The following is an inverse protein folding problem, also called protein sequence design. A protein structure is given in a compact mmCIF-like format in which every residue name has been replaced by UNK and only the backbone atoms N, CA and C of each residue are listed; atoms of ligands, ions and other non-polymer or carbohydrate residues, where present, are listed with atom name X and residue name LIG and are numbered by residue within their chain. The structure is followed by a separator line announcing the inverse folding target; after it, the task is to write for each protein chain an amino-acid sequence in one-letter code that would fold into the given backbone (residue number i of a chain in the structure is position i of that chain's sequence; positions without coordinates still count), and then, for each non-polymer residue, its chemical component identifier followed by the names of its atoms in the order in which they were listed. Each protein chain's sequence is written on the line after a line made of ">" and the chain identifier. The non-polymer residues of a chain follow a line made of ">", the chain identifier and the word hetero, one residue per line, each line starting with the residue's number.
data_IF_352546600546
#
_entry.id   IF_352546600546
#
_cell.length_a   1.000
_cell.length_b   1.000
_cell.length_c   1.000
_cell.angle_alpha   90.00
_cell.angle_beta   90.00
_cell.angle_gamma   90.00
#
_symmetry.space_group_name_H-M   'P 1'
#
loop_
_entity.id
_entity.type
_entity.pdbx_description
1 polymer ?
#
# COMPACT_ATOMS: atom_id res chain seq x y z
N UNK A 1 9.67 -30.95 11.36
CA UNK A 1 10.88 -30.50 11.66
C UNK A 1 10.46 -28.96 12.24
N UNK A 2 9.15 -28.30 12.12
CA UNK A 2 8.40 -27.62 13.13
C UNK A 2 8.70 -27.20 14.46
N UNK A 3 8.50 -28.76 15.31
CA UNK A 3 8.50 -28.91 17.02
C UNK A 3 10.19 -28.69 17.19
N UNK A 4 11.17 -29.20 16.19
CA UNK A 4 12.46 -28.93 16.83
C UNK A 4 12.68 -27.59 16.61
N UNK A 5 12.45 -26.53 15.76
CA UNK A 5 12.48 -25.25 15.40
C UNK A 5 12.14 -24.42 16.92
N UNK A 6 11.04 -24.74 17.49
CA UNK A 6 10.16 -24.55 18.35
C UNK A 6 10.81 -24.21 19.70
N UNK A 7 11.83 -25.39 20.21
CA UNK A 7 12.44 -25.93 21.21
C UNK A 7 13.87 -24.89 21.06
N UNK A 8 14.39 -24.75 19.64
CA UNK A 8 15.16 -24.04 19.51
C UNK A 8 15.33 -22.46 19.57
N UNK A 9 14.10 -21.96 19.19
CA UNK A 9 13.30 -20.44 19.61
C UNK A 9 13.23 -20.35 21.26
N UNK A 10 12.73 -21.43 21.88
CA UNK A 10 12.25 -20.96 23.36
C UNK A 10 13.30 -21.23 24.07
N UNK A 11 14.07 -22.28 23.69
CA UNK A 11 15.97 -22.44 24.13
C UNK A 11 16.71 -21.32 24.07
N UNK A 12 16.72 -20.32 22.91
CA UNK A 12 16.83 -19.11 22.91
C UNK A 12 16.65 -18.35 23.68
N UNK A 13 15.19 -17.86 23.24
CA UNK A 13 14.49 -17.01 24.51
C UNK A 13 14.40 -17.54 26.42
N UNK A 14 15.10 -18.60 26.69
CA UNK A 14 15.21 -19.04 27.65
C UNK A 14 16.50 -18.41 27.81
N UNK A 15 17.72 -18.93 27.05
CA UNK A 15 18.99 -18.50 26.68
C UNK A 15 19.16 -16.68 27.17
N UNK A 16 18.56 -16.01 26.45
CA UNK A 16 18.22 -14.48 26.45
C UNK A 16 17.81 -14.23 27.88
N UNK A 17 16.90 -15.07 28.60
CA UNK A 17 15.89 -14.25 29.48
C UNK A 17 16.67 -14.25 31.04
N UNK A 18 17.59 -15.80 31.24
CA UNK A 18 18.21 -16.05 32.07
C UNK A 18 18.98 -15.04 32.80
N UNK A 19 19.30 -13.73 32.87
CA UNK A 19 20.48 -13.08 33.26
C UNK A 19 19.81 -11.73 34.42
N UNK A 20 18.03 -11.53 33.84
CA UNK A 20 17.35 -10.74 34.50
C UNK A 20 15.66 -10.96 34.61
N UNK A 21 15.35 -11.81 34.05
CA UNK A 21 13.75 -11.96 33.90
C UNK A 21 13.11 -13.68 34.30
N UNK A 22 12.83 -14.01 35.93
CA UNK A 22 12.81 -15.29 36.12
C UNK A 22 11.65 -15.56 35.30
N UNK A 23 10.12 -14.73 35.15
CA UNK A 23 9.04 -14.92 34.92
C UNK A 23 8.68 -15.22 33.73
N UNK A 24 9.57 -14.90 32.21
CA UNK A 24 9.85 -15.65 31.38
C UNK A 24 10.44 -16.55 31.25
N UNK A 25 11.73 -16.11 31.85
CA UNK A 25 12.18 -17.56 31.89
C UNK A 25 11.61 -19.12 32.27
N UNK A 26 11.08 -18.92 33.30
CA UNK A 26 10.05 -19.84 34.08
C UNK A 26 9.05 -20.03 33.23
N UNK A 27 8.30 -19.35 32.31
CA UNK A 27 7.08 -19.27 31.29
C UNK A 27 7.62 -20.18 30.13
N UNK A 28 8.60 -20.05 29.20
CA UNK A 28 9.74 -20.34 28.27
C UNK A 28 10.29 -22.08 28.48
N UNK A 29 10.30 -22.09 30.01
CA UNK A 29 11.34 -23.18 30.52
C UNK A 29 9.73 -24.17 31.00
N UNK A 30 8.83 -23.87 30.82
CA UNK A 30 7.35 -24.33 31.47
C UNK A 30 6.69 -24.90 29.91
N UNK A 31 7.23 -24.02 29.24
CA UNK A 31 6.35 -24.70 27.90
C UNK A 31 8.01 -25.30 26.82
N UNK A 32 9.09 -25.59 27.19
CA UNK A 32 9.99 -26.49 26.86
C UNK A 32 9.44 -28.24 27.16
N UNK A 33 9.60 -27.61 28.44
CA UNK A 33 9.54 -28.97 29.80
C UNK A 33 8.22 -30.01 28.92
N UNK A 34 7.10 -28.91 28.83
CA UNK A 34 5.76 -29.78 28.07
C UNK A 34 5.89 -30.44 27.14
N UNK A 35 6.74 -29.67 26.18
CA UNK A 35 7.76 -29.81 24.62
C UNK A 35 8.19 -31.10 24.99
N UNK A 36 8.64 -31.27 25.32
CA UNK A 36 10.21 -32.08 25.55
C UNK A 36 8.91 -33.87 26.88
N UNK A 37 8.04 -33.39 27.89
CA UNK A 37 6.82 -34.77 28.01
C UNK A 37 6.07 -35.78 27.07
N UNK A 38 5.59 -34.78 26.07
CA UNK A 38 5.12 -35.06 25.10
C UNK A 38 6.01 -36.47 24.21
N UNK A 39 7.22 -36.13 24.14
CA UNK A 39 8.32 -36.88 23.10
C UNK A 39 8.73 -38.16 24.20
N UNK A 40 8.44 -38.13 25.21
CA UNK A 40 8.26 -39.69 26.03
C UNK A 40 7.06 -40.29 26.22
N UNK A 41 5.80 -40.09 26.06
CA UNK A 41 4.66 -40.99 25.65
C UNK A 41 4.61 -41.73 24.85
N UNK A 42 4.82 -43.15 24.72
CA UNK A 42 4.77 -44.13 23.93
C UNK A 42 3.95 -43.67 23.02
N UNK A 43 4.12 -44.25 21.66
CA UNK A 43 2.93 -44.17 20.50
C UNK A 43 2.19 -45.07 20.64
N UNK A 44 1.85 -45.63 21.59
CA UNK A 44 0.68 -46.66 21.32
C UNK A 44 -0.65 -46.28 21.30
N UNK A 45 -1.40 -45.37 21.25
CA UNK A 45 -2.77 -44.57 20.95
C UNK A 45 -2.69 -43.44 20.28
N UNK A 46 -1.79 -43.48 18.95
CA UNK A 46 -2.34 -42.80 17.18
C UNK A 46 -2.39 -43.40 16.17
N UNK A 47 -3.53 -44.75 16.20
CA UNK A 47 -3.66 -45.41 15.28
C UNK A 47 -5.17 -44.76 15.01
N UNK A 48 -5.61 -43.57 14.59
CA UNK A 48 -6.82 -42.93 14.31
C UNK A 48 -6.60 -41.46 14.25
N UNK A 49 -6.76 -41.11 12.79
CA UNK A 49 -6.52 -39.52 12.72
C UNK A 49 -4.97 -39.01 12.81
N UNK A 50 -4.87 -39.08 11.40
CA UNK A 50 -4.01 -38.43 10.81
C UNK A 50 -3.75 -37.05 11.10
N UNK A 51 -2.79 -35.93 11.90
CA UNK A 51 -1.92 -34.98 11.61
C UNK A 51 -1.01 -34.72 12.53
N UNK A 52 0.35 -34.47 12.09
CA UNK A 52 1.12 -34.10 13.03
C UNK A 52 1.23 -32.71 13.99
N UNK A 53 0.01 -32.11 13.13
CA UNK A 53 0.14 -30.14 13.19
C UNK A 53 -0.87 -29.44 14.29
N UNK A 54 -1.41 -30.58 14.94
CA UNK A 54 -2.37 -30.64 15.70
C UNK A 54 -1.66 -30.24 16.82
N UNK A 55 -0.34 -31.10 17.69
CA UNK A 55 0.32 -30.84 18.39
C UNK A 55 1.43 -29.34 18.29
N UNK A 56 1.93 -28.89 17.55
CA UNK A 56 2.41 -27.32 17.14
C UNK A 56 1.61 -26.25 17.66
N UNK A 57 0.37 -26.46 16.82
CA UNK A 57 -0.30 -25.30 17.07
C UNK A 57 -0.93 -25.03 18.39
N UNK A 58 -0.80 -26.23 19.66
CA UNK A 58 -1.81 -26.03 20.71
C UNK A 58 -0.41 -25.35 21.34
N UNK A 59 0.90 -25.45 21.30
CA UNK A 59 1.96 -25.38 21.84
C UNK A 59 2.54 -23.84 21.77
N UNK A 60 2.20 -23.56 20.16
CA UNK A 60 2.58 -22.36 19.71
C UNK A 60 1.52 -20.95 21.01
N UNK A 61 0.24 -21.78 20.97
CA UNK A 61 -1.01 -21.28 21.38
C UNK A 61 -0.27 -20.61 22.89
N UNK A 62 -0.01 -22.03 23.86
CA UNK A 62 0.66 -21.46 25.09
C UNK A 62 1.92 -20.50 25.12
N UNK A 63 3.05 -20.88 24.43
CA UNK A 63 3.95 -19.77 24.37
C UNK A 63 2.92 -18.54 24.40
N UNK A 64 2.61 -18.47 23.06
CA UNK A 64 1.74 -16.84 22.71
C UNK A 64 0.95 -16.41 24.41
N UNK A 65 0.33 -17.49 24.89
CA UNK A 65 -0.45 -16.77 26.26
C UNK A 65 0.24 -16.16 27.18
N UNK A 66 1.53 -17.15 27.08
CA UNK A 66 2.59 -17.23 28.59
C UNK A 66 3.66 -15.43 28.25
N UNK A 67 3.58 -15.38 26.63
CA UNK A 67 4.37 -13.90 26.37
C UNK A 67 3.15 -12.81 26.82
N UNK A 68 1.78 -13.04 26.43
CA UNK A 68 0.81 -11.80 26.68
C UNK A 68 0.74 -12.01 28.51
N UNK A 69 1.12 -12.95 29.33
CA UNK A 69 0.94 -12.68 30.35
C UNK A 69 2.39 -11.85 30.74
N UNK A 70 3.44 -12.69 30.54
CA UNK A 70 4.69 -11.87 30.47
C UNK A 70 4.72 -9.86 29.82
N UNK A 71 3.58 -9.38 29.46
CA UNK A 71 4.02 -8.09 28.43
C UNK A 71 3.91 -7.04 30.04
N UNK A 72 3.31 -7.28 31.32
CA UNK A 72 3.61 -6.56 32.36
C UNK A 72 4.68 -6.12 32.83
N UNK A 73 5.59 -6.99 32.55
CA UNK A 73 6.94 -7.18 33.21
C UNK A 73 7.95 -6.23 32.99
N UNK A 74 9.01 -5.95 33.29
CA UNK A 74 9.98 -5.11 33.06
C UNK A 74 10.14 -4.79 31.62
N UNK A 75 10.63 -3.31 30.95
CA UNK A 75 11.34 -3.10 29.96
C UNK A 75 11.80 -3.54 29.23
N UNK A 76 12.88 -4.48 29.57
CA UNK A 76 14.42 -5.09 28.86
C UNK A 76 13.34 -6.98 29.08
N UNK A 77 12.27 -7.25 29.39
CA UNK A 77 11.31 -8.27 28.84
C UNK A 77 10.62 -7.74 27.72
N UNK A 78 9.87 -7.06 27.89
CA UNK A 78 8.92 -6.00 26.57
C UNK A 78 9.52 -6.01 25.38
N UNK A 79 10.71 -5.73 25.51
CA UNK A 79 11.57 -5.80 24.24
C UNK A 79 12.06 -7.34 23.76
N UNK A 80 12.23 -7.93 24.98
CA UNK A 80 12.43 -9.37 24.03
C UNK A 80 11.23 -10.28 23.30
N UNK A 81 10.55 -10.01 24.04
CA UNK A 81 9.12 -9.93 23.79
C UNK A 81 8.53 -9.79 22.17
N UNK A 82 8.42 -8.38 21.74
CA UNK A 82 9.05 -7.84 21.10
C UNK A 82 10.18 -8.21 19.60
N UNK A 83 11.13 -8.98 20.52
CA UNK A 83 12.29 -9.19 19.19
C UNK A 83 11.85 -10.61 18.65
N UNK A 84 11.47 -11.57 19.44
CA UNK A 84 11.21 -13.20 19.40
C UNK A 84 9.61 -13.16 18.61
N UNK A 85 8.71 -12.37 18.76
CA UNK A 85 7.21 -12.25 18.11
C UNK A 85 7.81 -11.87 16.48
N UNK A 86 8.08 -11.28 15.74
CA UNK A 86 8.41 -11.55 14.26
C UNK A 86 8.80 -12.62 13.89
N UNK A 87 9.58 -13.14 14.39
CA UNK A 87 10.43 -14.46 13.91
C UNK A 87 9.67 -15.85 14.25
N UNK A 88 9.16 -15.80 15.28
CA UNK A 88 8.02 -16.98 15.72
C UNK A 88 6.74 -16.64 14.42
N UNK A 89 5.75 -15.66 14.26
CA UNK A 89 5.08 -15.50 13.30
C UNK A 89 5.56 -15.80 12.33
N UNK A 90 6.63 -15.79 11.51
CA UNK A 90 7.15 -15.49 10.30
C UNK A 90 7.60 -17.40 9.74
N UNK A 91 7.91 -17.86 11.06
CA UNK A 91 8.19 -19.49 11.28
C UNK A 91 7.13 -20.12 11.29
N UNK A 92 6.33 -19.47 11.94
CA UNK A 92 4.87 -20.56 11.98
C UNK A 92 3.63 -19.99 10.94
N UNK A 93 3.58 -19.25 10.52
CA UNK A 93 3.05 -18.85 9.51
C UNK A 93 1.11 -19.34 8.97
N UNK A 94 1.94 -20.35 8.73
CA UNK A 94 0.62 -21.47 8.25
C UNK A 94 -0.26 -21.73 9.65
N UNK A 95 0.21 -21.63 10.65
CA UNK A 95 -0.30 -22.48 12.11
C UNK A 95 -1.19 -21.82 12.54
N UNK A 96 -0.31 -19.76 12.37
CA UNK A 96 -1.09 -19.12 13.30
C UNK A 96 -2.34 -17.99 12.10
N UNK A 97 -3.42 -18.74 12.57
CA UNK A 97 -4.91 -18.35 11.94
C UNK A 97 -5.66 -18.25 13.16
N UNK A 98 -6.53 -17.48 13.21
CA UNK A 98 -7.53 -17.18 14.27
C UNK A 98 -7.59 -16.45 15.48
N UNK A 99 -7.70 -17.24 16.48
CA UNK A 99 -7.34 -17.00 17.93
C UNK A 99 -6.07 -16.32 18.07
N UNK A 100 -5.12 -17.63 17.80
CA UNK A 100 -3.70 -17.29 17.63
C UNK A 100 -3.08 -15.68 17.46
N UNK A 101 -3.55 -15.76 15.82
CA UNK A 101 -3.14 -14.49 15.73
C UNK A 101 -3.93 -13.21 16.10
N UNK A 102 -5.09 -13.49 16.96
CA UNK A 102 -5.63 -12.10 17.88
C UNK A 102 -4.37 -12.26 19.31
N UNK A 103 -4.63 -12.98 19.60
CA UNK A 103 -3.34 -13.34 20.79
C UNK A 103 -2.05 -12.55 20.48
N UNK A 104 -1.32 -13.26 19.07
CA UNK A 104 -0.14 -12.21 18.77
C UNK A 104 -0.45 -11.01 18.52
N UNK A 105 -1.25 -9.89 17.84
CA UNK A 105 -1.53 -9.19 17.62
C UNK A 105 -1.68 -8.00 19.10
N UNK A 106 -2.69 -8.86 20.12
CA UNK A 106 -2.89 -8.52 21.03
C UNK A 106 -1.78 -8.22 22.04
N UNK A 107 -0.35 -8.95 22.05
CA UNK A 107 0.28 -8.51 22.69
C UNK A 107 1.30 -7.32 22.23
N UNK A 108 1.36 -7.08 21.37
CA UNK A 108 1.92 -6.12 20.73
C UNK A 108 1.15 -4.50 20.45
N UNK A 109 -0.37 -4.71 20.94
CA UNK A 109 -1.66 -3.46 21.19
C UNK A 109 -1.25 -3.14 22.48
N UNK A 110 -1.14 -4.02 23.24
CA UNK A 110 -0.75 -4.13 25.23
C UNK A 110 0.80 -3.24 25.04
N UNK A 111 1.86 -3.83 24.47
CA UNK A 111 3.04 -3.08 24.39
C UNK A 111 3.21 -1.87 23.69
N UNK A 112 2.47 -1.32 22.62
CA UNK A 112 2.13 -0.32 22.16
C UNK A 112 1.71 0.63 22.89
N UNK A 113 0.43 0.78 24.05
CA UNK A 113 -0.02 1.38 24.82
C UNK A 113 0.75 1.30 25.97
N UNK A 114 2.28 0.80 26.23
CA UNK A 114 2.78 1.36 27.00
C UNK A 114 3.71 2.73 26.76
N UNK A 115 3.82 3.60 28.74
CA UNK A 115 4.42 4.85 28.35
C UNK A 115 5.50 5.07 27.87
N UNK A 116 6.90 3.92 27.78
CA UNK A 116 8.13 3.96 27.67
C UNK A 116 7.90 4.41 26.17
N UNK A 117 9.01 5.04 25.58
CA UNK A 117 8.45 5.55 24.42
C UNK A 117 9.78 4.42 23.20
N UNK A 118 10.66 3.52 23.93
CA UNK A 118 11.33 2.81 23.45
C UNK A 118 10.09 1.69 22.89
N UNK A 119 9.65 0.67 23.95
CA UNK A 119 9.02 -0.02 23.77
C UNK A 119 7.75 0.36 22.70
N UNK A 120 7.17 1.23 23.47
CA UNK A 120 6.20 2.14 22.41
C UNK A 120 6.19 2.26 21.00
N UNK A 121 7.56 2.66 20.62
CA UNK A 121 7.96 2.66 18.90
C UNK A 121 8.55 1.56 18.57
N UNK A 122 9.29 0.70 19.55
CA UNK A 122 9.53 -0.99 18.56
C UNK A 122 8.30 -1.49 18.47
N UNK A 123 7.31 -1.70 19.09
CA UNK A 123 5.83 -2.22 19.06
C UNK A 123 5.16 -1.75 18.01
N UNK A 124 5.03 -0.75 17.81
CA UNK A 124 4.67 -0.02 16.54
C UNK A 124 5.01 -0.54 15.47
N UNK A 125 6.46 -0.67 15.20
CA UNK A 125 7.39 -1.23 14.00
C UNK A 125 6.77 -2.60 14.10
N UNK A 126 6.90 -3.32 14.88
CA UNK A 126 6.55 -4.77 14.80
C UNK A 126 5.39 -4.98 14.74
N UNK A 127 3.96 -4.35 15.25
CA UNK A 127 2.83 -4.10 15.27
C UNK A 127 2.39 -3.92 13.32
N UNK A 128 2.91 -2.72 12.58
CA UNK A 128 3.36 -2.85 11.32
C UNK A 128 3.96 -3.91 10.84
N UNK A 129 4.95 -4.73 11.04
CA UNK A 129 5.50 -5.89 10.11
C UNK A 129 4.47 -7.40 10.17
N UNK A 130 3.72 -6.99 11.87
CA UNK A 130 2.80 -8.39 11.91
C UNK A 130 1.29 -8.37 11.08
N UNK A 131 1.41 -6.71 10.79
CA UNK A 131 -0.12 -6.88 10.44
C UNK A 131 -0.08 -6.95 8.92
N UNK A 132 0.98 -6.28 8.42
CA UNK A 132 1.65 -6.75 6.57
C UNK A 132 1.68 -8.30 6.52
N UNK A 133 2.22 -8.94 7.28
CA UNK A 133 2.40 -10.39 7.18
C UNK A 133 0.55 -11.08 7.40
N UNK A 134 -0.11 -10.46 7.73
CA UNK A 134 -1.46 -11.16 7.85
C UNK A 134 -1.94 -11.00 6.30
N UNK A 135 -1.51 -10.18 5.60
CA UNK A 135 -2.14 -9.67 4.11
C UNK A 135 -0.85 -10.27 3.17
N UNK A 136 0.37 -10.72 3.79
CA UNK A 136 1.16 -11.76 2.80
C UNK A 136 0.47 -13.06 2.66
N UNK A 137 -0.18 -13.51 4.04
CA UNK A 137 -0.57 -15.00 3.58
C UNK A 137 -1.81 -14.50 3.05
N UNK A 138 -3.15 -13.91 3.25
CA UNK A 138 -3.67 -13.65 1.41
C UNK A 138 -3.55 -13.81 0.16
N UNK A 139 -2.12 -13.36 0.21
CA UNK A 139 -1.01 -13.07 -1.53
C UNK A 139 -0.90 -14.35 -1.45
N UNK A 140 0.11 -15.36 -0.34
CA UNK A 140 0.35 -16.76 -0.98
C UNK A 140 -0.67 -17.63 -0.70
N UNK A 141 -1.96 -17.43 0.48
CA UNK A 141 -3.22 -18.37 -0.57
C UNK A 141 -3.56 -17.94 -1.97
N UNK A 142 -3.46 -16.92 -2.45
CA UNK A 142 -4.15 -16.80 -3.47
C UNK A 142 -3.19 -17.22 -5.07
N UNK A 143 -2.38 -17.87 -4.17
CA UNK A 143 -1.07 -17.93 -5.39
C UNK A 143 -1.46 -19.89 -5.17
N UNK A 144 -1.87 -20.19 -4.43
CA UNK A 144 -2.16 -21.52 -4.10
C UNK A 144 -3.66 -21.93 -4.00
N UNK A 145 -4.80 -21.84 -4.52
CA UNK A 145 -6.09 -21.47 -4.18
C UNK A 145 -6.62 -23.23 -4.19
N UNK A 146 -5.75 -24.31 -4.57
CA UNK A 146 -6.53 -25.56 -4.01
C UNK A 146 -5.98 -26.75 -3.17
N UNK A 147 -5.24 -25.79 -1.69
CA UNK A 147 -4.89 -26.04 -0.80
C UNK A 147 -5.99 -25.93 0.83
N UNK A 148 -6.69 -25.05 0.36
CA UNK A 148 -7.59 -24.65 1.78
C UNK A 148 -8.74 -24.43 1.32
N UNK A 149 -9.79 -25.11 2.12
CA UNK A 149 -11.83 -24.87 2.07
C UNK A 149 -11.99 -23.47 2.09
N UNK A 150 -13.18 -23.01 1.82
CA UNK A 150 -13.63 -22.07 2.17
C UNK A 150 -14.33 -22.27 3.78
N UNK A 151 -13.67 -21.29 4.69
CA UNK A 151 -14.01 -21.22 5.99
C UNK A 151 -15.06 -20.38 6.63
N UNK A 152 -15.45 -19.07 6.06
CA UNK A 152 -16.82 -18.33 6.29
C UNK A 152 -17.16 -17.38 5.04
N UNK A 153 -17.86 -17.04 5.28
CA UNK A 153 -18.44 -15.77 4.76
C UNK A 153 -18.46 -14.18 4.95
N UNK A 154 -17.82 -13.51 4.09
CA UNK A 154 -17.80 -12.04 4.30
C UNK A 154 -18.77 -11.27 3.34
N UNK A 155 -18.99 -10.01 3.89
CA UNK A 155 -20.27 -8.80 2.76
C UNK A 155 -19.06 -8.36 2.32
N UNK A 156 -20.23 -8.51 0.95
CA UNK A 156 -19.92 -7.87 -0.18
C UNK A 156 -21.53 -6.76 -0.81
N UNK A 157 -21.04 -5.59 -1.53
CA UNK A 157 -22.24 -5.29 -1.82
C UNK A 157 -23.35 -5.96 -2.54
N UNK A 158 -23.23 -6.80 -3.01
CA UNK A 158 -24.59 -7.82 -3.85
C UNK A 158 -24.79 -9.05 -2.90
N UNK A 159 -24.48 -9.03 -1.63
CA UNK A 159 -24.29 -10.22 -0.96
C UNK A 159 -23.09 -10.28 0.13
N UNK A 160 -23.21 -12.17 0.17
CA UNK A 160 -21.91 -12.88 0.82
C UNK A 160 -21.31 -13.51 0.00
N UNK A 161 -19.54 -13.46 -0.06
CA UNK A 161 -18.76 -14.06 -0.69
C UNK A 161 -18.20 -15.65 0.58
N UNK A 162 -17.49 -16.37 0.00
CA UNK A 162 -17.00 -17.19 0.71
C UNK A 162 -15.78 -16.91 0.44
N UNK A 163 -15.08 -16.73 1.93
CA UNK A 163 -13.52 -16.94 2.22
C UNK A 163 -12.85 -17.84 2.84
N UNK A 164 -11.58 -17.76 2.42
CA UNK A 164 -10.73 -18.67 3.03
C UNK A 164 -10.22 -17.95 4.11
N UNK A 165 -9.39 -19.40 4.68
CA UNK A 165 -9.00 -18.72 6.30
C UNK A 165 -8.10 -17.32 6.18
N UNK A 166 -6.95 -17.02 5.36
CA UNK A 166 -6.24 -16.00 5.22
C UNK A 166 -7.08 -14.56 5.09
N UNK A 167 -8.08 -14.64 4.16
CA UNK A 167 -8.83 -13.45 3.37
C UNK A 167 -9.30 -13.16 4.61
N UNK A 168 -10.37 -14.46 5.87
CA UNK A 168 -11.30 -13.56 6.40
C UNK A 168 -10.47 -13.26 7.76
N UNK A 169 -9.04 -13.49 8.15
CA UNK A 169 -8.48 -12.69 9.13
C UNK A 169 -7.89 -11.77 8.84
N UNK A 170 -7.60 -11.54 7.48
CA UNK A 170 -6.90 -10.14 7.02
C UNK A 170 -8.56 -9.26 6.76
N UNK A 171 -9.45 -9.44 6.43
CA UNK A 171 -10.68 -8.76 6.65
C UNK A 171 -11.31 -8.48 8.08
N UNK A 172 -11.20 -9.36 9.16
CA UNK A 172 -11.77 -9.18 10.23
C UNK A 172 -10.62 -7.96 10.92
N UNK A 173 -9.45 -8.30 10.38
CA UNK A 173 -8.32 -7.41 10.92
C UNK A 173 -8.74 -6.14 10.49
N UNK A 174 -8.40 -5.96 9.27
CA UNK A 174 -8.64 -4.46 8.71
C UNK A 174 -9.70 -3.84 8.84
N UNK A 175 -10.92 -4.49 9.37
CA UNK A 175 -12.37 -3.90 9.36
C UNK A 175 -12.23 -3.53 11.08
N UNK A 176 -11.82 -4.33 12.11
CA UNK A 176 -11.37 -3.97 13.48
C UNK A 176 -10.20 -2.63 13.25
N UNK A 177 -9.08 -2.65 12.50
CA UNK A 177 -8.24 -1.64 13.01
C UNK A 177 -8.86 -0.32 12.13
N UNK A 178 -10.03 -0.13 11.51
CA UNK A 178 -11.12 0.91 11.05
C UNK A 178 -11.95 1.12 12.47
N UNK A 179 -12.25 0.18 13.02
CA UNK A 179 -13.05 0.52 14.15
C UNK A 179 -12.50 0.94 15.26
N UNK A 180 -10.71 0.98 15.94
CA UNK A 180 -10.15 0.90 16.82
C UNK A 180 -10.21 2.52 16.02
N UNK A 181 -9.43 2.87 15.08
CA UNK A 181 -8.90 4.32 14.37
C UNK A 181 -10.31 5.13 14.59
N UNK A 182 -11.67 4.93 14.51
CA UNK A 182 -12.42 5.84 15.00
C UNK A 182 -12.90 5.71 16.26
N UNK A 183 -11.94 5.03 17.16
CA UNK A 183 -12.90 4.81 18.41
C UNK A 183 -13.63 4.40 19.11
N UNK A 184 -14.00 2.89 18.03
CA UNK A 184 -15.18 2.19 18.21
C UNK A 184 -14.14 1.15 18.97
N UNK A 185 -15.59 0.10 19.40
CA UNK A 185 -15.04 -0.97 19.85
C UNK A 185 -14.74 -2.60 19.01
N UNK A 186 -13.57 -2.70 18.67
CA UNK A 186 -13.69 -4.24 17.75
C UNK A 186 -14.27 -5.06 18.04
N UNK A 187 -14.24 -6.26 16.49
CA UNK A 187 -15.58 -6.65 16.68
C UNK A 187 -14.78 -8.37 17.09
N UNK A 188 -13.65 -8.24 16.73
CA UNK A 188 -12.73 -9.67 16.60
C UNK A 188 -11.45 -9.38 17.39
N UNK A 189 -10.73 -8.62 17.34
CA UNK A 189 -9.48 -7.97 18.34
C UNK A 189 -9.59 -7.80 19.85
N UNK A 190 -9.18 -8.22 20.72
CA UNK A 190 -10.02 -8.17 22.27
C UNK A 190 -8.38 -7.16 22.66
N UNK A 191 -8.76 -5.51 21.87
CA UNK A 191 -7.97 -5.17 22.84
C UNK A 191 -8.98 -3.70 21.94
N UNK A 192 -8.77 -2.57 22.89
CA UNK A 192 -9.20 -0.94 22.85
C UNK A 192 -8.11 -0.10 23.52
N UNK A 193 -7.75 0.67 22.61
CA UNK A 193 -6.68 1.89 23.14
C UNK A 193 -5.49 2.47 22.32
N UNK A 194 -6.16 2.02 20.54
CA UNK A 194 -5.15 2.61 19.65
C UNK A 194 -4.93 3.79 19.46
N UNK A 195 -4.02 4.67 19.31
CA UNK A 195 -3.77 6.10 19.09
C UNK A 195 -4.58 6.37 17.49
N UNK A 196 -5.12 7.01 17.21
CA UNK A 196 -5.96 7.05 16.35
C UNK A 196 -5.02 7.92 14.87
N UNK A 197 -3.79 8.58 15.30
CA UNK A 197 -2.76 8.64 14.27
C UNK A 197 -1.77 7.26 13.29
N UNK A 198 -1.47 7.01 14.75
CA UNK A 198 -0.76 4.93 14.87
C UNK A 198 -2.22 4.28 14.16
N UNK A 199 -3.36 4.25 14.23
CA UNK A 199 -4.39 3.62 13.57
C UNK A 199 -4.61 3.88 11.82
N UNK A 200 -4.24 5.38 11.98
CA UNK A 200 -4.29 5.78 10.31
C UNK A 200 -3.05 5.50 9.64
N UNK A 201 -1.88 5.16 9.97
CA UNK A 201 -0.70 4.59 9.59
C UNK A 201 -0.74 3.28 9.36
N UNK A 202 -1.51 2.70 10.29
CA UNK A 202 -1.72 0.81 9.79
C UNK A 202 -2.12 1.00 8.49
N UNK A 203 -3.35 1.52 8.66
CA UNK A 203 -4.46 1.49 7.50
C UNK A 203 -3.37 2.23 6.48
N UNK A 204 -3.15 3.16 6.15
CA UNK A 204 -1.64 3.91 4.91
C UNK A 204 -0.95 2.43 4.23
N UNK A 205 -0.20 2.28 5.84
CA UNK A 205 0.91 0.94 5.70
C UNK A 205 -0.24 -0.68 4.59
N UNK A 206 -0.98 -0.83 5.07
CA UNK A 206 -1.43 -2.08 4.16
C UNK A 206 -2.08 -1.76 2.97
N UNK A 207 -2.74 -0.70 2.66
CA UNK A 207 -2.87 -0.01 1.42
C UNK A 207 -2.17 0.09 0.30
N UNK A 208 -0.82 1.09 1.08
CA UNK A 208 0.05 0.38 0.18
C UNK A 208 0.77 -0.82 -0.55
N UNK A 209 1.32 -0.99 0.59
CA UNK A 209 1.72 -2.90 0.70
C UNK A 209 0.85 -3.76 -0.08
N UNK A 210 -0.41 -3.46 0.12
CA UNK A 210 -0.99 -4.51 -0.51
C UNK A 210 -2.20 -4.30 -1.41
N UNK A 211 -1.82 -2.82 -2.07
CA UNK A 211 -2.91 -2.58 -2.53
C UNK A 211 -3.89 -3.58 -4.36
N UNK A 212 -3.02 -5.13 -4.21
CA UNK A 212 -3.48 -5.84 -5.23
C UNK A 212 -4.44 -6.89 -4.69
N UNK A 213 -4.62 -6.64 -3.33
CA UNK A 213 -5.73 -7.59 -2.44
C UNK A 213 -6.94 -6.65 -2.42
N UNK A 214 -6.93 -5.42 -2.28
CA UNK A 214 -8.50 -4.36 -2.52
C UNK A 214 -8.98 -4.41 -3.50
N UNK A 215 -8.02 -5.06 -4.82
CA UNK A 215 -8.71 -4.67 -6.14
C UNK A 215 -9.09 -6.61 -6.48
N UNK A 216 -8.92 -6.95 -6.11
CA UNK A 216 -8.89 -8.61 -6.17
C UNK A 216 -10.08 -9.35 -5.12
N UNK A 217 -10.62 -9.28 -3.98
CA UNK A 217 -11.32 -9.58 -3.03
C UNK A 217 -12.69 -8.28 -2.39
N UNK A 218 -13.40 -8.82 -3.31
CA UNK A 218 -14.69 -7.96 -3.14
C UNK A 218 -14.60 -7.36 -1.36
N UNK A 219 -14.78 -8.43 -0.69
CA UNK A 219 -14.83 -8.24 0.49
C UNK A 219 -14.21 -6.85 1.31
N UNK A 220 -12.62 -7.10 1.23
CA UNK A 220 -11.76 -5.78 1.24
C UNK A 220 -12.08 -4.68 0.82
N UNK A 221 -12.56 -4.58 -0.56
CA UNK A 221 -13.23 -3.29 -1.23
C UNK A 221 -14.09 -2.87 -0.46
N UNK A 222 -15.31 -3.09 0.22
CA UNK A 222 -16.41 -3.56 0.90
C UNK A 222 -16.13 -2.24 1.70
N UNK A 223 -14.89 -2.81 2.80
CA UNK A 223 -14.36 -2.07 3.62
C UNK A 223 -13.76 -0.74 3.28
N UNK A 224 -13.53 -0.81 2.63
CA UNK A 224 -13.26 0.98 1.78
C UNK A 224 -14.26 1.78 1.33
N UNK A 225 -15.59 1.14 0.85
CA UNK A 225 -16.29 1.58 0.37
C UNK A 225 -17.66 2.29 2.10
N UNK A 226 -17.70 1.20 2.88
CA UNK A 226 -18.76 1.78 3.68
C UNK A 226 -17.95 2.59 5.13
N UNK A 227 -16.73 1.94 5.23
CA UNK A 227 -15.88 2.48 6.28
C UNK A 227 -14.69 3.23 6.12
N UNK A 228 -13.57 2.85 5.58
CA UNK A 228 -12.69 4.01 5.37
C UNK A 228 -13.00 5.17 4.41
N UNK A 229 -13.56 5.42 3.51
CA UNK A 229 -13.73 6.35 2.98
C UNK A 229 -15.08 7.34 3.43
N UNK A 230 -15.92 6.84 3.89
CA UNK A 230 -17.04 7.70 4.98
C UNK A 230 -16.06 8.12 5.97
N UNK A 231 -15.44 7.65 6.85
CA UNK A 231 -14.23 7.50 7.91
C UNK A 231 -13.60 9.10 6.96
N UNK A 232 -12.97 9.09 6.37
CA UNK A 232 -11.98 9.72 5.69
C UNK A 232 -12.84 11.10 5.47
N UNK A 233 -13.70 11.42 4.61
CA UNK A 233 -14.87 12.18 4.24
C UNK A 233 -14.83 13.07 5.50
N UNK A 234 -15.25 12.36 6.41
CA UNK A 234 -15.86 13.10 8.01
C UNK A 234 -14.68 13.66 8.12
N UNK A 235 -13.75 12.67 8.45
CA UNK A 235 -12.74 13.20 9.43
C UNK A 235 -12.17 14.81 8.96
N UNK A 236 -11.60 14.65 7.47
CA UNK A 236 -11.52 15.74 6.55
C UNK A 236 -12.34 17.12 7.06
N UNK A 237 -13.53 16.79 6.82
CA UNK A 237 -14.45 18.02 7.21
C UNK A 237 -14.71 18.58 8.43
N UNK A 238 -14.40 17.72 9.46
CA UNK A 238 -14.42 18.12 10.46
C UNK A 238 -13.15 18.79 10.89
N UNK A 239 -12.71 19.75 11.66
CA UNK A 239 -11.33 20.53 11.97
C UNK A 239 -10.22 19.61 12.60
N UNK A 240 -9.99 18.76 12.51
CA UNK A 240 -8.83 17.90 12.53
C UNK A 240 -7.39 18.68 12.72
N UNK A 241 -6.75 18.03 13.31
CA UNK A 241 -5.32 18.86 13.58
C UNK A 241 -4.36 18.75 12.53
N UNK A 242 -3.06 18.74 12.15
CA UNK A 242 -2.22 19.03 11.39
C UNK A 242 -1.95 17.42 11.08
N UNK A 243 -1.31 16.91 11.87
CA UNK A 243 -1.05 15.01 11.89
C UNK A 243 -2.27 14.04 11.62
N UNK A 244 -3.01 14.64 11.94
CA UNK A 244 -4.28 13.48 11.67
C UNK A 244 -4.64 13.99 10.34
N UNK A 245 -4.51 15.35 9.70
CA UNK A 245 -5.14 16.00 8.40
C UNK A 245 -3.90 14.81 7.34
N UNK A 246 -2.89 15.13 7.64
CA UNK A 246 -1.72 14.87 7.03
C UNK A 246 -1.59 13.14 6.61
N UNK A 247 -2.07 12.60 7.42
CA UNK A 247 -2.07 10.91 7.56
C UNK A 247 -3.61 10.78 7.08
N UNK A 248 -4.98 11.36 6.55
CA UNK A 248 -5.67 11.66 6.19
C UNK A 248 -5.64 11.67 4.93
N UNK A 249 -4.89 12.41 4.03
CA UNK A 249 -4.75 12.81 3.29
C UNK A 249 -4.08 12.48 2.60
N UNK A 250 -3.11 11.47 2.91
CA UNK A 250 -1.95 10.69 2.73
C UNK A 250 -2.90 9.20 2.05
N UNK A 251 -4.09 8.70 2.64
CA UNK A 251 -4.40 7.51 2.92
C UNK A 251 -5.55 8.04 1.51
N UNK A 252 -6.26 9.16 1.34
CA UNK A 252 -6.77 9.53 0.09
C UNK A 252 -6.10 9.59 -1.19
N UNK A 253 -5.05 10.01 -1.03
CA UNK A 253 -4.10 10.04 -1.95
C UNK A 253 -3.96 8.58 -2.71
N UNK A 254 -3.21 7.55 -1.68
CA UNK A 254 -3.23 6.27 -2.02
C UNK A 254 -4.89 5.26 -2.45
N UNK A 255 -5.45 6.25 -1.99
CA UNK A 255 -6.95 5.61 -2.55
C UNK A 255 -7.08 6.07 -3.90
N UNK A 256 -7.60 7.35 -4.16
CA UNK A 256 -7.21 8.38 -5.31
C UNK A 256 -6.27 7.24 -6.63
N UNK A 257 -5.05 7.29 -6.10
CA UNK A 257 -4.41 6.83 -6.93
C UNK A 257 -4.40 5.12 -7.37
N UNK A 258 -4.66 4.55 -6.55
CA UNK A 258 -4.72 3.08 -7.20
C UNK A 258 -6.16 1.85 -7.21
N UNK A 259 -6.62 2.91 -6.51
CA UNK A 259 -8.63 2.28 -6.20
C UNK A 259 -9.63 2.83 -6.70
N UNK A 260 -9.34 4.19 -7.56
CA UNK A 260 -10.81 4.58 -7.96
C UNK A 260 -11.10 4.03 -9.00
N UNK A 261 -11.06 3.10 -9.54
CA UNK A 261 -11.91 2.24 -10.75
C UNK A 261 -12.66 1.29 -9.56
N UNK A 262 -12.24 1.08 -8.53
CA UNK A 262 -13.28 0.30 -8.06
C UNK A 262 -14.09 1.39 -6.53
N UNK A 263 -13.87 2.37 -6.68
CA UNK A 263 -14.45 3.70 -5.67
C UNK A 263 -14.66 4.87 -6.48
N UNK A 264 -15.79 4.49 -7.43
CA UNK A 264 -15.68 5.90 -8.52
C UNK A 264 -16.61 7.12 -7.66
N UNK A 265 -17.97 6.42 -7.03
CA UNK A 265 -19.12 7.07 -6.65
C UNK A 265 -17.95 7.89 -5.53
N UNK A 266 -17.33 7.30 -4.74
CA UNK A 266 -17.05 7.64 -3.28
C UNK A 266 -15.38 8.63 -3.69
N UNK A 267 -15.20 8.71 -4.59
CA UNK A 267 -13.49 9.26 -5.13
C UNK A 267 -14.44 10.47 -5.43
N UNK A 268 -15.29 10.65 -6.42
CA UNK A 268 -16.14 11.91 -6.66
C UNK A 268 -16.25 12.99 -5.14
N UNK A 269 -17.39 12.28 -4.20
CA UNK A 269 -17.40 12.69 -2.79
C UNK A 269 -15.68 13.36 -2.24
N UNK A 270 -15.12 12.55 -2.34
CA UNK A 270 -13.88 12.85 -1.97
C UNK A 270 -12.75 14.31 -2.64
N UNK A 271 -13.03 14.21 -3.59
CA UNK A 271 -12.84 14.95 -4.67
C UNK A 271 -13.41 16.38 -4.67
N UNK A 272 -14.87 16.33 -4.34
CA UNK A 272 -15.54 17.40 -4.03
C UNK A 272 -15.00 18.26 -2.72
N UNK A 273 -14.85 17.10 -1.44
CA UNK A 273 -14.55 17.64 -0.35
C UNK A 273 -13.20 18.52 0.13
N UNK A 274 -12.21 18.20 -0.73
CA UNK A 274 -10.90 18.56 -1.23
C UNK A 274 -10.72 19.79 -1.77
N UNK A 275 -11.87 20.29 -3.27
CA UNK A 275 -12.42 21.27 -3.62
C UNK A 275 -13.03 22.22 -2.66
N UNK A 276 -13.86 21.41 -1.85
CA UNK A 276 -14.77 22.65 -0.69
C UNK A 276 -13.01 23.10 -0.12
N UNK A 277 -12.26 21.95 0.56
CA UNK A 277 -10.91 22.28 1.36
C UNK A 277 -10.06 23.35 0.81
N UNK A 278 -10.08 24.27 -0.44
CA UNK A 278 -9.31 24.49 -0.95
C UNK A 278 -10.03 25.91 -0.99
N UNK A 279 -11.12 26.57 -1.22
CA UNK A 279 -11.61 27.25 -0.90
C UNK A 279 -11.29 28.01 0.63
N UNK A 280 -11.64 29.75 0.83
CA UNK A 280 -10.75 30.86 1.28
C UNK A 280 -10.94 30.24 2.55
N UNK A 281 -12.13 30.08 3.37
CA UNK A 281 -12.36 29.34 4.86
C UNK A 281 -11.00 28.68 5.09
N UNK A 282 -10.49 28.03 4.69
CA UNK A 282 -9.78 26.92 4.93
C UNK A 282 -7.80 27.11 5.49
N UNK A 283 -7.28 26.87 6.29
CA UNK A 283 -6.29 27.28 6.70
C UNK A 283 -5.39 27.31 5.56
N UNK A 284 -4.09 28.15 5.41
CA UNK A 284 -3.27 27.49 3.88
C UNK A 284 -2.68 26.51 4.03
N UNK A 285 -2.53 25.46 5.02
CA UNK A 285 -1.45 24.33 5.00
C UNK A 285 -2.55 23.56 4.61
N UNK A 286 -3.68 23.48 4.89
CA UNK A 286 -5.34 22.78 4.33
C UNK A 286 -5.08 22.59 2.64
N UNK A 287 -5.03 23.68 2.18
CA UNK A 287 -4.77 24.34 1.13
C UNK A 287 -3.96 23.83 0.61
N UNK A 288 -2.75 23.50 1.01
CA UNK A 288 -1.32 22.93 0.08
C UNK A 288 -1.13 21.67 0.43
N UNK A 289 -2.10 21.12 1.19
CA UNK A 289 -2.17 19.50 1.45
C UNK A 289 -3.28 19.49 0.14
N UNK A 290 -4.38 19.57 0.01
CA UNK A 290 -5.19 19.34 -0.55
C UNK A 290 -4.41 19.46 -2.11
N UNK A 291 -4.13 20.59 -2.56
CA UNK A 291 -3.22 20.82 -4.36
C UNK A 291 -2.16 20.13 -4.33
N UNK A 292 -1.50 19.40 -3.45
CA UNK A 292 -0.56 18.50 -3.42
C UNK A 292 -1.23 17.10 -3.90
N UNK A 293 -2.45 16.49 -3.49
CA UNK A 293 -3.07 15.51 -3.78
C UNK A 293 -3.77 15.94 -5.39
N UNK A 294 -3.93 16.94 -5.37
CA UNK A 294 -4.60 16.84 -7.39
C UNK A 294 -3.29 16.88 -7.50
N UNK A 295 -2.10 17.78 -7.98
CA UNK A 295 -0.92 17.68 -8.50
C UNK A 295 -0.55 16.09 -8.58
N UNK A 296 -0.71 14.95 -7.42
CA UNK A 296 -0.14 13.98 -7.73
C UNK A 296 -1.15 12.80 -8.01
N UNK A 297 -2.47 13.43 -8.21
CA UNK A 297 -3.30 12.54 -8.97
C UNK A 297 -3.44 12.65 -10.40
N UNK A 298 -2.66 13.75 -10.54
CA UNK A 298 -2.31 14.20 -12.43
C UNK A 298 -1.95 12.82 -13.16
N UNK A 299 -2.53 11.93 -13.14
CA UNK A 299 -2.32 10.45 -14.48
C UNK A 299 -3.49 11.68 -15.51
N UNK A 300 -3.20 12.18 -16.40
CA UNK A 300 -4.62 12.35 -17.57
C UNK A 300 -5.61 11.37 -17.62
N UNK A 301 -5.27 10.07 -17.86
CA UNK A 301 -6.29 8.79 -18.00
C UNK A 301 -7.05 8.82 -16.91
N UNK A 302 -7.02 9.54 -15.50
CA UNK A 302 -8.02 9.52 -14.12
C UNK A 302 -8.80 10.52 -13.98
N UNK A 303 -8.44 11.56 -14.85
CA UNK A 303 -9.30 12.76 -14.53
C UNK A 303 -10.68 12.49 -15.64
N UNK A 304 -10.94 11.35 -15.98
CA UNK A 304 -12.12 11.30 -16.92
C UNK A 304 -11.81 11.51 -18.44
N UNK A 305 -10.50 11.89 -18.75
CA UNK A 305 -10.38 11.78 -20.10
C UNK A 305 -10.34 10.39 -20.71
N UNK A 306 -11.04 9.64 -20.94
CA UNK A 306 -11.28 8.07 -21.42
C UNK A 306 -11.95 8.63 -22.41
N UNK A 307 -11.84 7.54 -23.81
CA UNK A 307 -11.78 7.71 -24.88
C UNK A 307 -13.52 7.54 -25.54
N UNK A 308 -14.03 8.37 -24.42
CA UNK A 308 -15.62 9.00 -25.02
C UNK A 308 -15.81 10.31 -24.78
N UNK A 309 -14.82 11.30 -23.77
CA UNK A 309 -15.15 12.52 -23.82
C UNK A 309 -14.35 13.54 -24.88
N UNK A 310 -14.38 12.79 -26.58
CA UNK A 310 -13.86 13.77 -27.53
C UNK A 310 -14.75 12.61 -28.96
N UNK A 311 -15.86 12.86 -28.29
CA UNK A 311 -16.94 12.82 -29.87
C UNK A 311 -16.82 14.60 -30.06
N UNK A 312 -15.99 14.71 -30.87
CA UNK A 312 -16.11 15.94 -31.92
C UNK A 312 -17.49 16.62 -32.48
N UNK A 313 -18.56 17.04 -32.00
CA UNK A 313 -19.50 17.19 -32.75
C UNK A 313 -19.31 18.08 -34.26
N UNK A 314 -19.06 17.37 -35.28
CA UNK A 314 -18.99 17.30 -36.67
C UNK A 314 -19.81 18.89 -36.92
N UNK A 315 -19.42 19.68 -36.71
CA UNK A 315 -20.07 20.93 -37.54
C UNK A 315 -20.15 20.80 -38.72
N UNK A 316 -21.03 20.81 -39.75
CA UNK A 316 -21.39 20.12 -40.99
C UNK A 316 -21.22 21.28 -41.88
N UNK A 317 -20.91 22.49 -41.44
CA UNK A 317 -20.65 23.86 -42.38
C UNK A 317 -19.12 24.51 -41.70
N UNK A 318 -18.51 24.15 -42.15
CA UNK A 318 -16.84 24.34 -42.33
C UNK A 318 -16.11 23.92 -43.10
N UNK A 319 -16.24 24.46 -44.11
CA UNK A 319 -15.20 24.87 -45.31
C UNK A 319 -14.41 25.80 -45.17
N UNK A 320 -13.86 25.81 -45.13
CA UNK A 320 -12.75 27.01 -45.62
C UNK A 320 -11.40 26.46 -44.61
N UNK A 321 -10.02 26.10 -46.04
CA UNK A 321 -8.95 25.91 -45.09
C UNK A 321 -8.20 27.47 -45.40
N UNK A 322 -7.27 27.55 -44.59
CA UNK A 322 -6.70 28.94 -44.02
C UNK A 322 -5.58 28.96 -42.72
N UNK A 323 -4.54 28.62 -42.87
CA UNK A 323 -3.48 28.89 -42.36
C UNK A 323 -3.71 29.17 -40.28
N UNK A 324 -2.66 27.86 -40.03
CA UNK A 324 -1.66 28.13 -38.99
C UNK A 324 -0.52 27.61 -39.41
N UNK A 325 0.54 27.93 -39.69
CA UNK A 325 1.92 27.50 -40.27
C UNK A 325 2.63 27.37 -38.47
N UNK A 326 2.92 26.19 -38.41
CA UNK A 326 3.83 25.77 -36.69
C UNK A 326 5.61 26.32 -36.82
N UNK A 327 5.43 27.31 -36.41
CA UNK A 327 6.80 27.62 -36.21
C UNK A 327 7.56 27.00 -35.26
N UNK A 328 8.31 25.77 -35.47
CA UNK A 328 8.88 25.19 -33.56
C UNK A 328 9.87 26.03 -34.50
N UNK A 329 10.79 26.75 -33.46
CA UNK A 329 11.88 26.90 -33.17
C UNK A 329 12.69 27.75 -31.89
N UNK A 330 13.32 26.67 -31.18
CA UNK A 330 13.15 27.27 -29.80
C UNK A 330 13.85 28.31 -29.34
N UNK A 331 13.41 28.92 -27.95
CA UNK A 331 14.03 30.03 -27.58
C UNK A 331 13.95 29.63 -25.98
N UNK A 332 15.43 28.63 -25.26
CA UNK A 332 15.90 29.05 -24.17
C UNK A 332 15.69 30.18 -23.51
N UNK A 333 14.95 30.83 -23.56
CA UNK A 333 15.48 32.14 -23.07
C UNK A 333 15.73 32.96 -21.34
N UNK A 334 16.59 32.99 -21.26
CA UNK A 334 17.39 32.98 -19.94
C UNK A 334 16.58 34.69 -18.77
N UNK A 335 16.81 34.08 -17.68
CA UNK A 335 16.26 35.49 -16.83
C UNK A 335 17.29 35.30 -16.14
N UNK A 336 18.03 36.21 -16.56
CA UNK A 336 19.38 36.60 -15.40
C UNK A 336 18.36 38.27 -14.91
N UNK A 337 18.26 38.30 -13.63
CA UNK A 337 17.74 39.84 -13.64
C UNK A 337 18.85 39.95 -12.12
N UNK A 338 19.46 40.91 -12.46
CA UNK A 338 20.31 41.42 -11.27
C UNK A 338 19.58 42.21 -10.25
N UNK A 339 19.70 41.47 -9.02
CA UNK A 339 19.44 41.70 -7.90
C UNK A 339 19.54 43.34 -7.36
N UNK A 340 17.97 44.95 -6.75
CA UNK A 340 18.50 45.31 -6.50
C UNK A 340 17.35 45.34 -4.96
N UNK A 341 18.50 44.62 -3.85
CA UNK A 341 17.82 44.71 -2.68
C UNK A 341 17.05 46.07 -2.54
N UNK A 342 15.70 45.98 -1.79
CA UNK A 342 15.16 46.48 -1.21
C UNK A 342 13.34 46.84 -1.59
N UNK A 343 12.44 45.65 -1.16
CA UNK A 343 10.80 45.91 -1.76
C UNK A 343 10.74 44.28 -1.63
N UNK A 344 9.23 44.52 -1.49
CA UNK A 344 8.96 42.67 -1.16
C UNK A 344 8.74 42.20 -2.43
N UNK A 345 9.68 41.34 -2.50
CA UNK A 345 9.30 40.28 -3.53
C UNK A 345 8.57 39.49 -4.03
N UNK A 346 7.30 40.32 -4.88
CA UNK A 346 6.35 39.94 -5.32
C UNK A 346 6.24 39.16 -6.61
N UNK A 347 6.23 37.56 -6.82
CA UNK A 347 6.43 36.65 -7.83
C UNK A 347 6.64 34.80 -7.20
N UNK A 348 6.12 34.33 -7.88
CA UNK A 348 6.21 33.19 -7.87
C UNK A 348 7.70 32.66 -8.76
N UNK A 349 8.16 31.68 -7.61
CA UNK A 349 9.17 31.14 -8.02
C UNK A 349 10.08 30.21 -7.25
N UNK A 350 10.55 28.93 -8.02
CA UNK A 350 10.96 27.71 -7.70
C UNK A 350 11.84 28.25 -6.51
N UNK A 351 12.55 29.15 -6.26
CA UNK A 351 13.37 29.54 -5.12
C UNK A 351 12.81 30.28 -3.41
N UNK A 352 11.45 30.45 -3.76
CA UNK A 352 10.93 31.10 -2.16
C UNK A 352 9.55 30.39 -2.70
N UNK A 353 8.96 30.35 -3.49
CA UNK A 353 7.24 29.54 -3.40
C UNK A 353 7.36 28.06 -3.49
N UNK A 354 8.66 26.97 -3.38
CA UNK A 354 8.48 25.50 -3.01
C UNK A 354 9.08 25.15 -1.73
N UNK A 355 8.39 24.45 -1.26
CA UNK A 355 8.74 23.74 0.20
C UNK A 355 9.67 22.89 -0.04
N UNK A 356 10.87 22.49 0.50
CA UNK A 356 11.63 21.47 0.64
C UNK A 356 11.49 20.09 1.02
N UNK A 357 10.35 19.77 1.77
CA UNK A 357 9.68 18.92 1.83
C UNK A 357 8.15 18.98 1.52
N UNK A 358 7.37 18.46 0.92
CA UNK A 358 5.55 18.14 0.73
C UNK A 358 4.85 18.07 2.49
N UNK A 359 4.02 18.61 1.96
CA UNK A 359 3.07 18.45 3.43
C UNK A 359 2.84 17.00 3.18
N UNK A 360 2.63 16.29 2.99
CA UNK A 360 1.75 14.84 2.52
C UNK A 360 2.84 14.15 3.52
N UNK A 361 4.71 14.40 3.36
CA UNK A 361 5.76 13.77 3.63
C UNK A 361 5.96 14.09 5.04
N UNK A 362 5.25 15.17 5.80
CA UNK A 362 5.69 15.70 7.13
C UNK A 362 4.91 15.24 8.67
N UNK A 363 5.05 13.80 8.40
CA UNK A 363 4.88 12.93 9.72
C UNK A 363 5.05 12.97 10.87
N UNK A 364 6.29 14.01 11.24
CA UNK A 364 6.81 13.34 12.60
C UNK A 364 6.11 15.17 13.29
N UNK A 365 5.65 15.82 12.70
CA UNK A 365 5.24 17.15 13.01
C UNK A 365 3.78 17.32 13.44
N UNK A 366 3.73 17.79 14.54
CA UNK A 366 2.26 17.38 15.13
C UNK A 366 1.63 19.01 14.38
N UNK A 367 2.35 20.29 14.33
CA UNK A 367 1.86 21.44 13.91
C UNK A 367 2.17 22.35 12.49
N UNK A 368 1.43 22.88 11.68
CA UNK A 368 2.20 22.82 10.74
C UNK A 368 2.72 23.92 10.38
N UNK A 369 4.19 23.99 9.62
CA UNK A 369 5.31 25.15 9.34
C UNK A 369 5.06 26.15 8.61
N UNK A 370 5.40 26.95 9.07
CA UNK A 370 5.16 28.44 7.98
C UNK A 370 5.33 28.21 6.47
N UNK A 371 4.50 29.04 5.82
CA UNK A 371 4.38 28.29 4.44
C UNK A 371 4.12 29.88 3.87
N UNK A 372 5.52 29.86 2.66
CA UNK A 372 5.24 30.76 1.61
C UNK A 372 3.86 31.26 1.29
N UNK A 373 3.46 32.11 1.21
CA UNK A 373 1.84 32.86 0.36
C UNK A 373 1.75 31.90 -0.87
N UNK A 374 3.11 32.34 -1.69
CA UNK A 374 2.59 32.03 -2.89
C UNK A 374 3.25 30.47 -3.31
N UNK A 375 2.95 29.32 -2.14
CA UNK A 375 3.19 28.30 -2.21
C UNK A 375 2.45 27.61 -3.17
N UNK A 376 0.94 27.67 -3.02
CA UNK A 376 -0.19 27.29 -3.44
C UNK A 376 -0.41 27.36 -4.96
N UNK A 377 0.18 28.97 -5.18
CA UNK A 377 -0.05 29.25 -6.75
C UNK A 377 1.23 28.54 -7.23
N UNK A 378 2.23 28.20 -6.64
CA UNK A 378 3.12 27.27 -7.45
C UNK A 378 2.53 25.95 -7.73
N UNK A 379 1.99 24.99 -7.19
CA UNK A 379 1.30 24.28 -6.86
C UNK A 379 0.26 23.86 -7.73
N UNK A 380 -0.74 25.31 -8.45
CA UNK A 380 -1.94 25.64 -9.15
C UNK A 380 -1.06 25.06 -10.18
N UNK A 381 -0.03 26.37 -10.53
CA UNK A 381 0.89 25.79 -12.01
C UNK A 381 1.09 25.17 -12.47
N UNK A 382 1.49 24.31 -11.45
CA UNK A 382 2.00 23.22 -11.44
C UNK A 382 1.27 21.86 -11.92
N UNK A 383 0.23 22.28 -11.26
CA UNK A 383 -1.00 21.64 -11.80
C UNK A 383 -1.32 21.89 -13.34
N UNK A 384 -1.68 22.72 -13.56
CA UNK A 384 -2.40 23.20 -14.95
C UNK A 384 -1.18 22.66 -16.34
N UNK A 385 0.33 23.16 -15.42
CA UNK A 385 1.21 22.65 -16.61
C UNK A 385 1.55 20.97 -16.56
N UNK A 386 1.91 20.16 -15.66
CA UNK A 386 1.26 18.87 -15.76
C UNK A 386 -0.22 17.97 -16.74
N UNK A 387 -1.15 18.52 -16.30
CA UNK A 387 -2.52 18.71 -16.96
C UNK A 387 -2.92 19.20 -18.18
N UNK A 388 -1.27 20.16 -19.16
CA UNK A 388 -1.25 20.34 -20.51
C UNK A 388 -0.29 19.63 -21.27
N UNK A 389 0.61 18.68 -20.22
CA UNK A 389 1.36 18.00 -20.33
C UNK A 389 0.62 16.76 -20.91
N UNK A 390 -0.53 16.07 -20.04
CA UNK A 390 -0.98 15.12 -20.16
C UNK A 390 -1.74 14.86 -21.02
N UNK A 391 -2.84 16.08 -21.56
CA UNK A 391 -3.58 15.98 -22.51
C UNK A 391 -2.72 16.08 -24.21
N UNK A 392 -1.33 17.05 -24.40
CA UNK A 392 -0.25 17.47 -24.92
C UNK A 392 -0.14 15.42 -25.60
N UNK A 393 0.24 14.85 -24.39
CA UNK A 393 0.68 13.24 -25.09
C UNK A 393 -0.35 12.30 -25.47
N UNK A 394 -1.42 12.65 -24.83
CA UNK A 394 -2.95 12.15 -25.27
C UNK A 394 -3.10 12.40 -26.96
N UNK A 395 -3.35 13.98 -27.31
CA UNK A 395 -3.88 14.27 -28.10
C UNK A 395 -2.58 14.00 -29.51
N UNK A 396 -1.41 14.45 -29.35
CA UNK A 396 -0.43 14.34 -29.89
C UNK A 396 -0.71 13.40 -31.48
N UNK A 397 -0.13 11.85 -30.09
CA UNK A 397 -0.24 10.32 -30.99
C UNK A 397 -1.33 10.85 -32.15
N UNK A 398 -2.80 10.69 -32.11
CA UNK A 398 -3.97 10.97 -32.52
C UNK A 398 -4.01 11.78 -33.62
N UNK A 399 -3.08 13.15 -33.70
CA UNK A 399 -3.25 14.24 -34.85
C UNK A 399 -2.14 14.11 -35.79
N UNK A 400 -1.09 13.27 -35.60
CA UNK A 400 0.07 12.62 -36.19
C UNK A 400 -0.61 11.55 -37.17
N UNK A 401 -0.69 11.66 -38.51
CA UNK A 401 -0.84 10.18 -39.13
C UNK A 401 0.27 9.46 -39.91
N UNK A 402 0.04 8.28 -39.16
CA UNK A 402 1.09 7.27 -39.46
C UNK A 402 2.68 7.54 -39.95
N UNK A 403 3.51 7.06 -38.31
CA UNK A 403 4.64 6.19 -38.58
C UNK A 403 4.70 4.76 -38.21
N UNK A 404 3.55 3.99 -38.04
CA UNK A 404 3.63 2.91 -37.39
C UNK A 404 3.77 2.16 -38.56
N UNK A 405 4.89 2.42 -39.14
CA UNK A 405 4.96 1.20 -40.45
C UNK A 405 6.58 1.17 -40.77
N UNK A 406 7.00 1.25 -40.33
CA UNK A 406 8.85 0.70 -40.54
C UNK A 406 9.91 0.30 -39.23
N UNK A 407 9.32 -0.96 -39.01
CA UNK A 407 10.61 -1.84 -38.40
C UNK A 407 10.10 -3.66 -38.36
N UNK A 408 10.60 -4.31 -39.34
CA UNK A 408 11.28 -5.51 -39.20
C UNK A 408 10.98 -6.18 -40.63
N UNK A 409 12.39 -6.04 -41.66
CA UNK A 409 12.60 -6.96 -42.16
C UNK A 409 14.46 -6.96 -42.26
N UNK A 410 14.34 -8.04 -41.07
CA UNK A 410 16.11 -8.43 -41.41
C UNK A 410 16.11 -9.90 -41.11
N UNK A 411 16.32 -10.78 -42.18
CA UNK A 411 17.09 -11.97 -42.70
C UNK A 411 16.59 -12.57 -43.43
N UNK A 412 17.13 -12.78 -44.29
CA UNK A 412 18.15 -14.02 -45.03
C UNK A 412 18.92 -13.66 -45.77
N UNK A 413 20.09 -13.90 -45.38
CA UNK A 413 21.57 -14.25 -45.87
C UNK A 413 21.17 -16.01 -46.65
N UNK A 414 20.76 -15.18 -48.20
CA UNK A 414 21.00 -16.90 -48.94
C UNK A 414 22.58 -16.43 -49.93
N UNK A 415 23.61 -16.95 -49.03
CA UNK A 415 24.71 -16.61 -50.00
C UNK A 415 24.12 -17.90 -51.34
N UNK A 416 24.54 -17.45 -52.88
CA UNK A 416 24.81 -18.37 -53.39
C UNK A 416 25.47 -17.43 -54.60
N UNK A 417 26.89 -17.20 -54.82
CA UNK A 417 27.18 -17.54 -56.09
C UNK A 417 27.13 -16.88 -57.40
N UNK A 418 27.82 -15.49 -57.87
CA UNK A 418 27.74 -15.57 -59.43
C UNK A 418 28.19 -17.31 -59.90
N UNK A 419 28.23 -17.05 -61.42
CA UNK A 419 29.16 -16.73 -62.28
C UNK A 419 28.36 -16.60 -63.62
N UNK A 420 29.06 -15.62 -64.12
CA UNK A 420 29.86 -14.93 -65.33
C UNK A 420 28.53 -15.30 -66.34
N UNK A 421 28.91 -14.56 -67.73
CA UNK A 421 28.02 -14.44 -68.86
C UNK A 421 27.97 -14.72 -69.95
N UNK A 422 27.43 -15.25 -70.97
CA UNK A 422 27.35 -15.67 -72.70
C UNK A 422 27.56 -16.74 -73.08
N UNK A 423 26.63 -17.27 -73.72
CA UNK A 423 26.78 -17.25 -75.20
C UNK A 423 25.52 -18.31 -75.87
N UNK A 424 24.66 -17.69 -76.91
CA UNK A 424 23.87 -18.12 -77.81
C UNK A 424 24.62 -17.85 -79.04
N UNK A 425 25.12 -19.44 -79.14
CA UNK A 425 24.96 -19.62 -81.04
C UNK A 425 25.08 -21.22 -80.97
N UNK A 426 23.88 -21.68 -82.15
CA UNK A 426 24.23 -23.03 -82.79
C UNK A 426 23.84 -23.88 -82.34
N UNK A 427 22.77 -24.59 -83.06
CA UNK A 427 22.35 -26.07 -82.82
C UNK A 427 23.02 -27.59 -83.64
N UNK A 428 22.49 -28.41 -83.04
CA UNK A 428 22.91 -29.23 -83.87
C UNK A 428 24.02 -30.46 -83.50
N UNK A 429 24.56 -31.54 -83.73
CA UNK A 429 23.16 -32.97 -84.11
C UNK A 429 24.12 -34.31 -83.55
N UNK A 430 23.11 -34.88 -82.91
CA UNK A 430 23.66 -36.49 -83.65
C UNK A 430 24.42 -37.08 -82.33
N UNK A 431 23.27 -37.98 -81.34
CA UNK A 431 23.48 -39.91 -81.09
C UNK A 431 25.28 -39.94 -80.85
N UNK A 432 25.28 -41.02 -79.63
CA UNK A 432 24.91 -42.12 -79.42
C UNK A 432 25.14 -42.83 -77.93
#
# INVERSE_FOLDING_TARGET
>A
MTTQLLASELANLIQESKRKHNDLRQAAEKSLEELKSLKGAPKLRLSQVGTPHLSAAGKLNQVLEALREATSAGLDVQLKILQALPSLLQNYASDVKGDMLVTALNICFILQASKNAIVNNTSAATLQQLVVSVFDKVTAEDKSPGDAPFVGEAPVADGTVQVRTAALDAFRVFNDLCLMTENQRPEYLRFTGLSQTFGLELIESVLTNHAAIFLSHPEQAQILRVRVMPFIISALNHKANFATSVRLVRILYTLLRRHVNILPVESGQALDILTQLLDQDAPMWRRALCMEVFRGTEKPNIIGLSHQSTIPVSNPYSSTAGDVMLESGGVTGMISGSSSADGGNTGISVQWSSVRVPFIDQLDKTEPPPIPESYVYNLTLACISSLSEGLAKFILPLTVPGERGRKKLTKQDTGRSSPAPNSKDGPQNLRA
#
